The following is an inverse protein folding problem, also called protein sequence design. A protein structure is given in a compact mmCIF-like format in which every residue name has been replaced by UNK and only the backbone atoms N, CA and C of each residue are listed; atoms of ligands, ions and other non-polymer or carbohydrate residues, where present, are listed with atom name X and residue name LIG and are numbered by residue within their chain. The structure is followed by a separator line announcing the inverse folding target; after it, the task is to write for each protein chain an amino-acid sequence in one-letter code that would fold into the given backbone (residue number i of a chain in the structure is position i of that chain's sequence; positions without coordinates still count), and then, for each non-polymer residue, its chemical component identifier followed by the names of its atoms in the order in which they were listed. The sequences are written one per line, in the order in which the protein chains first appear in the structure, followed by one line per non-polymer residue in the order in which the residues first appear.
data_IF_894339685609
#
_entry.id   IF_894339685609
#
_cell.length_a   1.000
_cell.length_b   1.000
_cell.length_c   1.000
_cell.angle_alpha   90.00
_cell.angle_beta   90.00
_cell.angle_gamma   90.00
#
_symmetry.space_group_name_H-M   'P 1'
#
loop_
_entity.id
_entity.type
_entity.pdbx_description
1 polymer ?
#
# COMPACT_ATOMS: atom_id res chain seq x y z
N UNK A 1 -59.77 -8.43 17.64
CA UNK A 1 -58.62 -9.09 17.97
C UNK A 1 -57.84 -9.17 16.76
N UNK A 2 -56.90 -8.19 16.70
CA UNK A 2 -55.84 -7.96 15.59
C UNK A 2 -54.40 -8.01 16.09
N UNK A 3 -53.67 -9.04 15.87
CA UNK A 3 -52.34 -9.02 16.12
C UNK A 3 -51.74 -8.35 15.07
N UNK A 4 -50.93 -7.20 15.90
CA UNK A 4 -49.79 -6.45 14.84
C UNK A 4 -48.22 -7.14 15.17
N UNK A 5 -48.66 -7.85 14.10
CA UNK A 5 -47.21 -8.34 13.73
C UNK A 5 -46.22 -7.47 13.41
N UNK A 6 -44.83 -6.99 14.57
CA UNK A 6 -43.92 -6.36 14.70
C UNK A 6 -43.08 -6.91 13.62
N UNK A 7 -41.88 -6.31 13.01
CA UNK A 7 -40.67 -6.46 12.36
C UNK A 7 -39.79 -6.89 13.10
N UNK A 8 -39.13 -7.96 12.65
CA UNK A 8 -37.73 -8.42 14.11
C UNK A 8 -36.81 -7.42 13.35
N UNK A 9 -36.79 -7.00 13.59
CA UNK A 9 -34.84 -6.25 13.11
C UNK A 9 -34.16 -7.48 12.63
N UNK A 10 -33.58 -7.62 11.79
CA UNK A 10 -32.32 -8.51 11.81
C UNK A 10 -31.34 -7.90 12.21
N UNK A 11 -30.69 -7.70 13.88
CA UNK A 11 -29.63 -7.45 14.64
C UNK A 11 -28.38 -8.53 14.01
N UNK A 12 -27.71 -8.86 12.78
CA UNK A 12 -27.30 -9.94 12.79
C UNK A 12 -26.74 -9.45 11.41
N UNK A 13 -25.11 -8.58 12.33
CA UNK A 13 -23.90 -8.25 11.43
C UNK A 13 -23.06 -6.96 11.72
N UNK A 14 -23.27 -6.08 12.89
CA UNK A 14 -22.81 -4.76 13.32
C UNK A 14 -21.66 -4.84 14.54
N UNK A 15 -20.73 -6.22 14.29
CA UNK A 15 -19.44 -6.40 14.88
C UNK A 15 -18.24 -6.04 14.78
N UNK A 16 -18.14 -6.09 13.49
CA UNK A 16 -16.98 -5.67 13.07
C UNK A 16 -16.35 -4.30 13.43
N UNK A 17 -15.77 -3.74 13.94
CA UNK A 17 -15.47 -2.31 14.15
C UNK A 17 -14.64 -2.01 12.90
N UNK A 18 -14.62 -0.65 12.74
CA UNK A 18 -13.91 0.27 11.55
C UNK A 18 -12.09 -0.35 11.79
N UNK A 19 -12.38 -0.21 13.51
CA UNK A 19 -10.51 -0.85 13.60
C UNK A 19 -10.51 -2.39 13.20
N UNK A 20 -11.41 -3.36 13.46
CA UNK A 20 -11.35 -4.37 12.92
C UNK A 20 -11.04 -4.39 11.33
N UNK A 21 -12.01 -3.79 10.39
CA UNK A 21 -11.84 -3.61 9.04
C UNK A 21 -10.40 -2.99 8.59
N UNK A 22 -9.97 -2.00 9.07
CA UNK A 22 -8.74 -1.74 9.07
C UNK A 22 -7.33 -2.19 9.32
N UNK A 23 -7.66 -3.32 10.48
CA UNK A 23 -6.99 -4.31 10.47
C UNK A 23 -6.68 -5.15 9.47
N UNK A 24 -8.09 -5.79 8.95
CA UNK A 24 -8.02 -7.25 7.82
C UNK A 24 -7.48 -6.70 6.76
N UNK A 25 -8.03 -5.00 6.18
CA UNK A 25 -7.11 -4.52 4.90
C UNK A 25 -5.52 -4.72 5.41
N UNK A 26 -5.10 -4.31 6.60
CA UNK A 26 -3.85 -3.86 6.65
C UNK A 26 -2.60 -5.33 6.60
N UNK A 27 -3.43 -6.64 6.97
CA UNK A 27 -2.52 -7.69 7.21
C UNK A 27 -3.05 -8.25 5.70
N UNK A 28 -3.95 -7.95 5.18
CA UNK A 28 -4.45 -8.71 3.74
C UNK A 28 -3.05 -7.76 2.89
N UNK A 29 -3.00 -6.52 2.83
CA UNK A 29 -2.10 -5.24 1.87
C UNK A 29 -0.60 -5.90 2.30
N UNK A 30 -0.01 -6.19 3.41
CA UNK A 30 1.10 -6.68 4.21
C UNK A 30 1.34 -7.66 2.88
N UNK A 31 0.20 -8.77 3.57
CA UNK A 31 0.84 -10.43 3.12
C UNK A 31 1.13 -10.51 1.26
N UNK A 32 -0.25 -9.27 0.94
CA UNK A 32 -0.02 -9.12 -1.01
C UNK A 32 1.19 -8.63 -1.15
N UNK A 33 1.67 -7.44 -0.65
CA UNK A 33 3.18 -6.88 -1.24
C UNK A 33 3.89 -7.63 -0.88
N UNK A 34 4.25 -8.49 0.08
CA UNK A 34 5.20 -9.45 -0.06
C UNK A 34 5.26 -11.21 -1.03
N UNK A 35 4.00 -11.36 -1.45
CA UNK A 35 3.59 -12.17 -2.58
C UNK A 35 2.98 -13.54 -1.76
N UNK A 36 2.59 -13.11 -0.51
CA UNK A 36 2.07 -14.31 0.68
C UNK A 36 2.61 -15.53 0.73
N UNK A 37 2.30 -16.47 1.39
CA UNK A 37 2.64 -17.78 1.74
C UNK A 37 3.31 -18.50 0.09
N UNK A 38 2.87 -18.29 -0.81
CA UNK A 38 2.84 -18.81 -1.75
C UNK A 38 4.46 -18.30 -2.31
N UNK A 39 4.22 -16.97 -2.30
CA UNK A 39 5.69 -16.19 -2.79
C UNK A 39 6.63 -16.32 -1.57
N UNK A 40 6.08 -16.61 -0.07
CA UNK A 40 7.84 -16.96 0.45
C UNK A 40 8.07 -18.72 0.50
N UNK A 41 7.09 -18.98 0.18
CA UNK A 41 7.42 -20.51 -0.35
C UNK A 41 8.55 -20.54 -1.89
N UNK A 42 8.28 -19.84 -2.60
CA UNK A 42 9.31 -19.92 -4.02
C UNK A 42 10.07 -19.31 -3.36
N UNK A 43 10.42 -18.43 -2.36
CA UNK A 43 11.67 -17.73 -2.28
C UNK A 43 12.81 -18.46 -1.24
N UNK A 44 11.98 -19.55 -0.52
CA UNK A 44 12.57 -20.33 0.59
C UNK A 44 13.46 -21.88 -0.43
N UNK A 45 12.49 -22.30 -1.71
CA UNK A 45 12.65 -23.59 -1.98
C UNK A 45 14.46 -23.61 -3.00
N UNK A 46 14.38 -22.88 -3.54
CA UNK A 46 15.97 -22.73 -4.13
C UNK A 46 17.16 -22.82 -3.14
N UNK A 47 16.72 -22.24 -2.60
CA UNK A 47 17.87 -22.27 -1.54
C UNK A 47 17.93 -23.37 0.00
N UNK A 48 16.69 -23.83 0.27
CA UNK A 48 17.10 -25.34 0.58
C UNK A 48 17.37 -26.26 0.01
N UNK A 49 16.81 -26.72 -1.52
CA UNK A 49 17.55 -27.50 -2.44
C UNK A 49 18.95 -27.41 -2.52
N UNK A 50 19.41 -25.93 -2.56
CA UNK A 50 20.72 -26.57 -2.99
C UNK A 50 21.67 -26.77 -1.25
N UNK A 51 21.46 -26.11 -0.19
CA UNK A 51 21.68 -26.45 1.17
C UNK A 51 21.38 -28.01 1.38
N UNK A 52 20.20 -28.62 1.00
CA UNK A 52 20.36 -29.75 1.27
C UNK A 52 21.09 -30.94 0.43
N UNK A 53 21.05 -31.01 -1.05
CA UNK A 53 21.78 -31.58 -1.55
C UNK A 53 23.19 -31.40 -1.36
N UNK A 54 23.74 -29.75 -1.10
CA UNK A 54 24.93 -29.69 -1.12
C UNK A 54 25.57 -30.11 0.72
N UNK A 55 24.28 -30.66 1.66
CA UNK A 55 24.67 -31.32 2.26
C UNK A 55 25.28 -32.72 2.48
N UNK A 56 24.34 -33.37 1.55
CA UNK A 56 24.56 -34.63 1.30
C UNK A 56 26.08 -35.04 0.35
N UNK A 57 25.85 -34.51 -0.60
CA UNK A 57 26.95 -34.48 -1.86
C UNK A 57 28.04 -33.95 -2.06
N UNK A 58 27.86 -32.85 -1.05
CA UNK A 58 29.59 -31.69 -0.78
C UNK A 58 29.89 -31.09 -2.16
N UNK A 59 28.99 -31.48 -2.76
CA UNK A 59 28.75 -30.83 -4.86
C UNK A 59 28.43 -29.61 -4.76
N UNK A 60 29.41 -28.41 -5.28
CA UNK A 60 28.73 -27.54 -5.64
C UNK A 60 28.23 -27.42 -6.55
N UNK A 61 28.61 -27.96 -7.78
CA UNK A 61 28.03 -27.90 -9.82
C UNK A 61 26.50 -28.51 -9.41
N UNK A 62 26.46 -29.89 -8.82
CA UNK A 62 24.83 -30.21 -8.61
C UNK A 62 24.12 -29.40 -7.53
N UNK A 63 24.56 -28.76 -7.03
CA UNK A 63 23.62 -28.17 -5.83
C UNK A 63 23.39 -26.99 -6.24
N UNK A 64 24.37 -26.21 -7.47
CA UNK A 64 23.72 -24.95 -7.64
C UNK A 64 23.27 -25.41 -9.11
N UNK A 65 23.27 -26.35 -9.40
CA UNK A 65 22.41 -26.32 -11.06
C UNK A 65 21.08 -27.24 -10.60
N UNK A 66 20.77 -27.90 -9.65
CA UNK A 66 20.10 -27.96 -8.56
C UNK A 66 18.64 -26.63 -8.77
N UNK A 67 18.94 -25.84 -7.73
CA UNK A 67 18.94 -24.70 -7.31
C UNK A 67 18.29 -23.51 -8.30
N UNK A 68 19.13 -23.93 -9.62
CA UNK A 68 18.82 -22.89 -10.45
C UNK A 68 17.53 -23.61 -11.40
N UNK A 69 17.88 -24.83 -11.25
CA UNK A 69 16.57 -25.71 -12.77
C UNK A 69 15.07 -25.70 -11.48
N UNK A 70 15.28 -25.72 -10.26
CA UNK A 70 14.06 -25.44 -9.63
C UNK A 70 13.24 -23.83 -9.29
N UNK A 71 14.49 -22.61 -9.49
CA UNK A 71 14.08 -21.05 -9.54
C UNK A 71 13.32 -21.28 -11.19
N UNK A 72 14.18 -21.89 -12.36
CA UNK A 72 13.52 -21.90 -13.54
C UNK A 72 11.83 -22.10 -13.52
N UNK A 73 12.11 -23.75 -13.01
CA UNK A 73 10.66 -24.32 -13.17
C UNK A 73 9.52 -22.90 -12.56
N UNK A 74 9.95 -22.99 -10.95
CA UNK A 74 9.09 -21.89 -10.09
C UNK A 74 8.63 -20.93 -11.51
N UNK A 75 9.40 -20.17 -12.12
CA UNK A 75 9.47 -19.35 -13.25
C UNK A 75 8.08 -19.56 -14.29
N UNK A 76 8.69 -20.50 -14.94
CA UNK A 76 7.99 -21.35 -15.81
C UNK A 76 6.11 -21.57 -15.54
N UNK A 77 6.16 -21.76 -14.02
CA UNK A 77 4.96 -22.34 -13.76
C UNK A 77 4.15 -21.24 -13.87
N UNK A 78 5.05 -20.12 -13.01
CA UNK A 78 4.27 -18.72 -12.60
C UNK A 78 3.57 -18.11 -13.86
N UNK A 79 4.29 -17.76 -15.14
CA UNK A 79 4.33 -17.54 -16.19
C UNK A 79 3.09 -18.39 -17.11
N UNK A 80 2.75 -19.72 -16.51
CA UNK A 80 1.95 -20.64 -17.28
C UNK A 80 0.60 -20.03 -16.28
N UNK A 81 0.95 -19.73 -15.31
CA UNK A 81 -0.45 -19.04 -14.23
C UNK A 81 -0.90 -17.91 -14.51
N UNK A 82 -0.14 -17.15 -15.59
CA UNK A 82 -0.89 -15.24 -16.00
C UNK A 82 -0.26 -13.99 -14.41
N UNK A 83 0.36 -14.84 -13.87
CA UNK A 83 0.58 -14.16 -11.92
C UNK A 83 1.47 -12.93 -12.74
N UNK A 84 1.59 -12.07 -12.24
CA UNK A 84 2.85 -10.81 -12.07
C UNK A 84 4.26 -11.12 -12.09
N UNK A 85 4.29 -11.06 -13.86
CA UNK A 85 6.01 -11.37 -13.96
C UNK A 85 6.66 -10.94 -13.15
N UNK A 86 6.62 -9.98 -12.96
CA UNK A 86 8.18 -8.76 -11.62
C UNK A 86 8.53 -9.21 -11.07
N UNK A 87 7.75 -10.38 -9.99
CA UNK A 87 8.03 -10.80 -8.74
C UNK A 87 8.84 -12.43 -9.14
N UNK A 88 8.85 -13.17 -10.50
CA UNK A 88 9.27 -14.01 -10.84
C UNK A 88 10.61 -14.11 -11.04
N UNK A 89 10.48 -13.29 -12.15
CA UNK A 89 12.07 -12.43 -12.31
C UNK A 89 12.95 -12.09 -11.45
N UNK A 90 12.43 -11.54 -10.57
CA UNK A 90 13.67 -11.32 -8.91
C UNK A 90 14.03 -12.25 -8.44
N UNK A 91 13.21 -14.04 -8.31
CA UNK A 91 13.57 -14.71 -7.39
C UNK A 91 14.55 -15.54 -8.25
N UNK A 92 14.63 -15.75 -9.37
CA UNK A 92 15.61 -16.43 -10.24
C UNK A 92 16.70 -16.01 -10.54
N UNK A 93 16.65 -14.18 -10.84
CA UNK A 93 17.75 -13.06 -10.94
C UNK A 93 18.72 -13.54 -9.68
N UNK A 94 18.29 -13.54 -8.45
CA UNK A 94 18.57 -14.00 -7.51
C UNK A 94 19.74 -15.09 -6.68
N UNK A 95 19.12 -16.31 -7.62
CA UNK A 95 19.55 -17.46 -7.42
C UNK A 95 20.86 -17.75 -8.58
N UNK A 96 20.52 -17.39 -9.60
CA UNK A 96 21.28 -16.85 -10.70
C UNK A 96 22.75 -16.49 -10.55
N UNK A 97 22.20 -15.44 -10.06
CA UNK A 97 23.62 -14.53 -9.10
C UNK A 97 24.09 -15.45 -8.41
N UNK A 98 23.73 -16.23 -7.52
CA UNK A 98 24.19 -16.74 -6.36
C UNK A 98 24.93 -18.02 -6.80
N UNK A 99 24.93 -18.43 -7.71
CA UNK A 99 25.47 -19.98 -8.56
C UNK A 99 26.54 -19.13 -9.38
N UNK A 100 26.18 -18.22 -10.06
CA UNK A 100 27.54 -17.40 -11.26
C UNK A 100 28.56 -17.18 -9.43
N UNK A 101 28.53 -16.39 -8.84
CA UNK A 101 29.02 -16.38 -7.57
C UNK A 101 29.87 -17.19 -7.10
N UNK A 102 28.96 -18.15 -6.78
CA UNK A 102 30.03 -19.08 -6.12
C UNK A 102 30.87 -20.13 -7.12
N UNK A 103 30.22 -20.04 -8.25
CA UNK A 103 30.70 -21.16 -9.79
C UNK A 103 32.37 -20.18 -9.78
N UNK A 104 32.23 -18.94 -9.65
CA UNK A 104 33.45 -17.55 -10.15
C UNK A 104 34.70 -17.78 -9.00
N UNK A 105 34.05 -18.47 -7.59
CA UNK A 105 34.87 -18.28 -6.52
C UNK A 105 34.89 -19.28 -6.44
N UNK A 106 34.70 -20.33 -6.24
CA UNK A 106 35.13 -21.96 -6.12
C UNK A 106 34.46 -22.44 -5.13
N UNK A 107 33.88 -21.49 -4.40
CA UNK A 107 33.59 -21.50 -2.95
C UNK A 107 31.61 -21.23 -2.71
N UNK A 108 31.45 -22.83 -1.85
CA UNK A 108 29.91 -22.90 -1.80
C UNK A 108 29.47 -22.00 -1.20
N UNK A 109 29.96 -21.32 0.34
CA UNK A 109 29.49 -20.35 0.73
C UNK A 109 29.09 -18.97 -0.16
N UNK A 110 29.70 -19.30 -1.25
CA UNK A 110 29.80 -17.62 -2.05
C UNK A 110 28.52 -17.25 -2.66
N UNK A 111 27.32 -18.96 -2.73
CA UNK A 111 25.83 -19.20 -3.13
C UNK A 111 25.36 -17.73 -1.76
N UNK A 112 25.21 -17.93 -1.11
CA UNK A 112 24.60 -17.02 -0.07
C UNK A 112 24.85 -15.31 0.42
N UNK A 113 26.54 -14.92 -0.24
CA UNK A 113 26.81 -14.23 -0.10
C UNK A 113 25.92 -12.48 -0.62
N UNK A 114 25.90 -12.91 -2.14
CA UNK A 114 24.96 -11.93 -2.69
C UNK A 114 23.09 -11.18 -1.68
N UNK A 115 22.63 -12.66 -1.49
CA UNK A 115 21.64 -12.75 -0.63
C UNK A 115 21.67 -11.80 0.70
N UNK A 116 22.75 -11.91 1.55
CA UNK A 116 23.39 -11.63 2.50
C UNK A 116 23.79 -9.98 2.46
N UNK A 117 24.69 -9.36 1.76
CA UNK A 117 25.04 -8.24 0.97
C UNK A 117 23.44 -7.33 0.67
N UNK A 118 22.57 -7.88 0.07
CA UNK A 118 21.50 -7.39 -0.45
C UNK A 118 20.45 -7.17 1.19
N UNK A 119 20.34 -8.28 1.73
CA UNK A 119 19.65 -8.20 2.86
C UNK A 119 20.20 -6.90 4.25
N UNK A 120 22.27 -6.65 4.15
CA UNK A 120 22.41 -5.55 4.74
C UNK A 120 22.06 -4.56 3.59
N UNK A 121 22.03 -3.78 2.84
CA UNK A 121 21.73 -3.08 2.43
C UNK A 121 19.98 -2.41 2.16
N UNK A 122 19.39 -3.56 2.46
CA UNK A 122 17.81 -3.09 2.78
C UNK A 122 17.49 -3.42 4.42
N UNK A 123 18.19 -3.13 4.95
CA UNK A 123 18.81 -2.75 6.59
C UNK A 123 19.13 -1.61 7.09
N UNK A 124 20.11 -1.68 6.41
CA UNK A 124 20.70 0.09 6.04
C UNK A 124 19.95 1.23 5.28
N UNK A 125 19.33 0.78 4.41
CA UNK A 125 18.05 1.58 3.56
C UNK A 125 16.86 1.93 4.43
N UNK A 126 16.17 0.99 5.29
CA UNK A 126 16.04 1.14 6.15
C UNK A 126 15.82 2.25 7.52
N UNK A 127 17.13 2.29 7.98
CA UNK A 127 17.81 3.26 9.04
C UNK A 127 17.49 4.13 8.18
N UNK A 128 18.31 4.70 7.70
CA UNK A 128 18.92 5.51 6.56
C UNK A 128 17.81 6.73 6.21
N UNK A 129 17.08 5.86 5.10
CA UNK A 129 15.41 6.98 5.13
C UNK A 129 14.68 7.24 5.81
N UNK A 130 14.86 6.11 7.31
CA UNK A 130 14.18 6.74 8.40
C UNK A 130 14.86 7.52 9.05
N UNK A 131 15.95 7.58 9.51
CA UNK A 131 16.96 9.24 9.54
C UNK A 131 17.03 10.26 8.65
N UNK A 132 16.57 9.93 7.81
CA UNK A 132 15.84 11.48 7.01
C UNK A 132 14.76 12.00 6.59
N UNK A 133 13.80 11.19 8.20
CA UNK A 133 12.02 11.94 7.73
C UNK A 133 11.54 10.70 6.76
N UNK A 134 11.74 10.17 6.10
CA UNK A 134 11.08 9.71 4.95
C UNK A 134 11.07 7.67 5.10
N UNK A 135 10.67 7.35 6.26
CA UNK A 135 10.28 5.78 6.50
C UNK A 135 10.02 5.18 5.11
N UNK A 136 10.74 3.73 4.69
CA UNK A 136 10.80 2.96 3.90
C UNK A 136 9.31 2.43 3.79
N UNK A 137 9.07 1.76 5.56
CA UNK A 137 7.41 1.61 5.54
C UNK A 137 6.42 2.80 4.49
N UNK A 138 6.22 3.90 5.30
CA UNK A 138 5.27 4.39 4.43
C UNK A 138 5.49 5.10 3.05
N UNK A 139 6.93 4.75 2.62
CA UNK A 139 7.03 4.69 1.00
C UNK A 139 5.96 3.59 0.51
N UNK A 140 6.06 2.33 0.84
CA UNK A 140 5.59 1.25 0.23
C UNK A 140 3.94 1.18 0.88
N UNK A 141 3.54 1.76 1.74
CA UNK A 141 2.26 1.40 2.64
C UNK A 141 1.54 2.60 2.06
N UNK A 142 2.08 3.49 1.63
CA UNK A 142 0.93 4.49 1.31
C UNK A 142 0.48 4.76 0.42
N UNK A 143 1.18 4.18 -0.86
CA UNK A 143 -0.39 3.91 -2.25
C UNK A 143 -0.75 2.96 -1.88
N UNK A 144 -0.33 1.52 -1.00
CA UNK A 144 -1.41 0.54 -0.90
C UNK A 144 -2.80 0.93 0.45
N UNK A 145 -2.03 2.00 0.74
CA UNK A 145 -3.47 2.90 1.54
C UNK A 145 -3.99 4.08 1.03
N UNK A 146 -3.43 4.41 -0.27
CA UNK A 146 -4.70 5.79 -0.84
C UNK A 146 -3.94 6.59 -0.09
N UNK A 147 -3.07 6.88 0.75
CA UNK A 147 -2.22 8.04 1.40
C UNK A 147 -1.65 8.27 0.56
N UNK A 148 -0.89 7.82 -0.42
CA UNK A 148 -0.01 8.38 -1.16
C UNK A 148 1.28 8.73 0.12
N UNK A 149 1.67 10.53 -0.12
CA UNK A 149 3.07 11.27 0.71
C UNK A 149 2.29 11.75 1.61
N UNK A 150 0.80 11.80 2.08
CA UNK A 150 -0.07 12.88 2.41
C UNK A 150 0.34 12.70 4.25
N UNK A 151 1.02 10.86 4.30
CA UNK A 151 0.97 10.87 5.83
C UNK A 151 2.13 11.60 6.06
N UNK A 152 3.30 12.01 5.22
CA UNK A 152 4.34 13.11 5.71
C UNK A 152 4.06 14.33 6.55
N UNK A 153 3.11 15.20 5.72
CA UNK A 153 2.73 16.23 6.32
C UNK A 153 1.63 16.42 7.11
N UNK A 154 0.34 15.93 6.74
CA UNK A 154 -0.88 15.67 6.96
C UNK A 154 -1.42 14.53 7.94
N UNK A 155 -0.69 13.76 8.72
CA UNK A 155 -1.02 12.58 9.64
C UNK A 155 0.47 12.12 10.32
N UNK A 156 0.76 12.95 11.16
CA UNK A 156 1.88 13.13 12.20
C UNK A 156 2.37 12.12 12.76
N UNK A 157 0.78 11.23 13.53
CA UNK A 157 0.81 10.09 14.18
C UNK A 157 0.94 8.79 13.03
N UNK A 158 0.91 9.06 12.23
CA UNK A 158 0.72 8.01 10.77
C UNK A 158 2.14 7.61 10.83
N UNK A 159 2.84 8.92 10.33
CA UNK A 159 4.12 9.25 9.79
C UNK A 159 5.41 8.60 11.55
N UNK A 160 4.57 8.68 12.76
CA UNK A 160 5.50 7.94 13.40
C UNK A 160 5.18 6.24 13.23
N UNK A 161 4.34 6.23 13.52
CA UNK A 161 3.85 4.51 13.19
C UNK A 161 5.05 3.95 11.90
N UNK A 162 5.25 4.66 10.95
CA UNK A 162 5.62 4.30 9.80
C UNK A 162 7.13 4.52 10.05
N UNK A 163 7.79 5.93 11.13
CA UNK A 163 8.78 5.36 11.21
C UNK A 163 9.42 4.16 12.07
N UNK A 164 8.55 3.73 13.32
CA UNK A 164 8.77 2.92 14.27
C UNK A 164 8.95 1.50 13.36
N UNK A 165 8.36 0.96 12.46
CA UNK A 165 7.84 0.05 11.38
C UNK A 165 9.14 0.15 10.79
N UNK A 166 9.44 0.89 10.01
CA UNK A 166 10.76 1.19 9.34
C UNK A 166 12.48 0.84 10.44
N UNK A 167 12.12 1.07 11.47
CA UNK A 167 13.06 1.08 12.90
C UNK A 167 13.30 -0.21 12.80
N UNK A 168 12.02 -1.07 13.00
CA UNK A 168 11.57 -2.58 13.38
C UNK A 168 12.42 -3.46 12.43
N UNK A 169 12.23 -2.88 11.00
CA UNK A 169 12.64 -3.89 10.05
C UNK A 169 14.16 -3.82 9.81
N UNK A 170 14.70 -2.61 9.68
CA UNK A 170 15.64 -1.98 9.53
C UNK A 170 16.64 -2.63 10.86
N UNK A 171 16.52 -2.89 11.75
CA UNK A 171 16.98 -3.44 12.96
C UNK A 171 17.23 -5.25 13.10
N UNK A 172 16.08 -5.72 12.49
CA UNK A 172 16.20 -7.45 12.34
C UNK A 172 16.81 -7.43 11.40
N UNK A 173 16.51 -6.84 10.21
CA UNK A 173 17.48 -7.35 8.90
C UNK A 173 19.14 -7.06 9.65
N UNK A 174 19.42 -5.83 10.30
CA UNK A 174 20.50 -5.80 10.83
C UNK A 174 21.17 -6.91 12.14
N UNK A 175 20.14 -7.35 12.50
CA UNK A 175 20.51 -8.49 13.41
C UNK A 175 20.60 -9.56 13.14
N UNK A 176 20.11 -9.93 11.79
CA UNK A 176 20.08 -11.35 10.70
C UNK A 176 21.45 -11.15 10.62
N UNK A 177 21.78 -9.77 9.59
CA UNK A 177 22.94 -9.70 9.32
C UNK A 177 24.83 -9.71 10.73
N UNK A 178 24.00 -9.49 11.97
CA UNK A 178 25.30 -10.02 13.02
C UNK A 178 25.30 -11.16 13.27
N UNK A 179 24.35 -11.81 13.00
CA UNK A 179 24.67 -13.69 13.07
C UNK A 179 25.07 -13.83 11.90
N UNK A 180 24.79 -13.71 10.46
CA UNK A 180 25.26 -14.27 9.35
C UNK A 180 26.64 -14.38 9.00
N UNK A 181 27.13 -12.87 9.04
CA UNK A 181 28.35 -12.61 8.98
C UNK A 181 29.46 -13.22 9.77
N UNK A 182 29.00 -13.06 10.85
CA UNK A 182 30.43 -14.23 11.70
C UNK A 182 30.36 -15.66 11.18
N UNK A 183 29.00 -16.13 11.05
CA UNK A 183 28.65 -17.62 10.31
C UNK A 183 29.50 -17.77 9.20
N UNK A 184 29.43 -16.69 8.27
CA UNK A 184 30.20 -16.99 7.13
C UNK A 184 31.68 -17.16 7.18
N UNK A 185 32.28 -16.66 8.23
CA UNK A 185 33.79 -16.56 8.38
C UNK A 185 34.16 -17.75 9.08
N UNK A 186 33.28 -18.13 10.11
CA UNK A 186 33.73 -19.75 10.96
C UNK A 186 33.08 -20.21 10.98
N UNK A 187 31.34 -20.75 10.19
CA UNK A 187 30.63 -21.75 9.60
C UNK A 187 30.87 -22.75 8.44
N UNK A 188 30.88 -23.77 8.22
CA UNK A 188 30.75 -24.23 7.14
C UNK A 188 29.80 -23.93 6.48
N UNK A 189 29.82 -24.59 4.87
CA UNK A 189 28.61 -23.92 4.15
C UNK A 189 27.01 -24.36 4.19
N UNK A 190 27.02 -26.05 4.77
CA UNK A 190 26.29 -26.62 5.96
C UNK A 190 25.64 -26.19 7.07
N UNK A 191 26.14 -25.69 7.58
CA UNK A 191 25.89 -24.90 8.76
C UNK A 191 25.19 -23.23 8.66
N UNK A 192 26.08 -22.40 7.48
CA UNK A 192 25.60 -21.36 7.38
C UNK A 192 24.28 -21.11 6.33
N UNK A 193 23.83 -22.20 5.35
CA UNK A 193 22.72 -22.60 4.69
C UNK A 193 21.58 -22.76 5.33
N UNK A 194 21.74 -23.44 6.57
CA UNK A 194 21.00 -24.04 7.46
C UNK A 194 20.34 -22.94 8.83
N UNK A 195 20.92 -21.69 8.75
CA UNK A 195 20.84 -21.24 9.52
C UNK A 195 20.11 -19.46 8.88
N UNK A 196 20.56 -19.69 7.33
CA UNK A 196 20.31 -19.01 6.36
C UNK A 196 18.68 -19.68 6.28
N UNK A 197 18.05 -20.32 6.30
CA UNK A 197 16.80 -20.87 6.06
C UNK A 197 16.25 -21.34 7.15
N UNK A 198 16.50 -21.56 8.17
CA UNK A 198 15.85 -20.86 9.36
C UNK A 198 15.59 -19.75 9.83
N UNK A 199 16.31 -18.54 9.31
CA UNK A 199 16.09 -17.11 9.89
C UNK A 199 15.46 -16.61 8.61
N UNK A 200 14.74 -17.24 7.61
CA UNK A 200 14.16 -16.69 6.66
C UNK A 200 12.74 -16.14 6.95
N UNK A 201 12.10 -17.45 7.57
CA UNK A 201 10.89 -16.72 7.78
C UNK A 201 10.82 -16.31 8.93
N UNK A 202 10.68 -16.78 10.28
CA UNK A 202 10.99 -15.93 11.76
C UNK A 202 10.90 -14.24 11.85
N UNK A 203 12.48 -14.20 11.60
CA UNK A 203 12.50 -12.20 11.26
C UNK A 203 11.50 -11.60 10.45
N UNK A 204 11.03 -12.15 9.68
CA UNK A 204 10.35 -11.62 8.48
C UNK A 204 8.73 -11.34 9.30
N UNK A 205 8.28 -13.21 9.62
CA UNK A 205 6.55 -13.01 9.84
C UNK A 205 6.90 -11.52 11.41
N UNK A 206 8.32 -11.44 12.07
CA UNK A 206 7.94 -10.91 13.46
C UNK A 206 8.15 -9.17 13.06
N UNK A 207 8.74 -8.58 11.72
CA UNK A 207 9.08 -7.37 11.15
C UNK A 207 7.57 -6.93 10.89
N UNK A 208 7.13 -8.23 10.33
CA UNK A 208 5.33 -7.67 9.88
C UNK A 208 4.89 -7.89 10.99
N UNK A 209 4.60 -8.18 11.74
CA UNK A 209 3.25 -8.63 13.22
C UNK A 209 3.91 -7.20 13.90
N UNK A 210 4.93 -6.65 13.77
CA UNK A 210 5.70 -4.92 14.52
C UNK A 210 4.88 -4.06 13.73
N UNK A 211 5.21 -4.36 12.58
CA UNK A 211 4.12 -3.22 11.54
C UNK A 211 3.51 -3.20 11.77
N UNK A 212 2.30 -4.25 12.01
CA UNK A 212 0.79 -4.46 11.92
C UNK A 212 0.42 -3.74 13.74
N UNK A 213 1.00 -4.11 14.86
CA UNK A 213 0.87 -3.05 15.99
C UNK A 213 1.18 -1.91 16.04
N UNK A 214 2.39 -1.57 15.14
CA UNK A 214 2.53 -0.35 15.62
C UNK A 214 1.38 0.76 13.85
N UNK A 215 0.80 0.25 13.45
CA UNK A 215 0.14 0.87 12.61
C UNK A 215 -1.34 0.71 13.03
N UNK A 216 -1.86 -0.24 14.10
CA UNK A 216 -2.87 -0.53 14.65
C UNK A 216 -3.03 0.69 15.45
N UNK A 217 -2.04 1.05 16.28
CA UNK A 217 -2.25 2.21 17.51
C UNK A 217 -2.21 3.86 16.15
N UNK A 218 -2.28 3.67 14.63
CA UNK A 218 -1.76 5.07 14.08
C UNK A 218 -3.13 5.92 13.83
N UNK A 219 -3.25 7.13 13.69
CA UNK A 219 -4.56 7.37 13.01
C UNK A 219 -5.26 6.80 11.90
N UNK A 220 -6.02 6.81 11.66
CA UNK A 220 -6.72 6.31 10.08
C UNK A 220 -6.23 7.06 9.30
N UNK A 221 -5.89 6.10 7.66
CA UNK A 221 -5.60 6.45 6.67
C UNK A 221 -6.61 7.88 6.26
N UNK A 222 -5.41 8.82 5.61
CA UNK A 222 -6.47 10.06 4.98
C UNK A 222 -6.31 9.45 3.13
N UNK A 223 -7.63 9.23 2.53
CA UNK A 223 -7.78 8.53 1.35
C UNK A 223 -7.52 9.92 0.39
N UNK A 224 -6.19 10.58 -0.14
CA UNK A 224 -6.28 11.42 -1.29
C UNK A 224 -6.98 11.23 -2.93
N UNK A 225 -7.34 10.07 -2.88
CA UNK A 225 -8.14 9.64 -4.12
C UNK A 225 -9.74 10.32 -3.72
N UNK A 226 -9.97 9.66 -2.73
CA UNK A 226 -11.68 10.11 -2.05
C UNK A 226 -11.70 11.75 -1.84
N UNK A 227 -11.09 12.04 -1.25
CA UNK A 227 -10.89 13.66 -1.18
C UNK A 227 -10.88 14.62 -2.79
N UNK A 228 -10.20 14.05 -3.39
CA UNK A 228 -10.00 14.53 -4.68
C UNK A 228 -11.17 14.32 -5.64
N UNK A 229 -11.83 13.10 -5.93
CA UNK A 229 -13.40 12.74 -6.61
C UNK A 229 -14.21 13.83 -5.47
N UNK A 230 -14.50 13.89 -4.40
CA UNK A 230 -15.05 14.73 -3.33
C UNK A 230 -15.19 16.40 -3.70
N UNK A 231 -13.95 16.77 -3.88
CA UNK A 231 -13.59 18.13 -4.21
C UNK A 231 -13.92 18.36 -5.53
N UNK A 232 -13.74 17.45 -6.68
CA UNK A 232 -14.28 17.42 -8.02
C UNK A 232 -15.43 17.72 -8.06
N UNK A 233 -16.11 16.60 -7.39
CA UNK A 233 -18.17 16.67 -7.30
C UNK A 233 -18.48 17.79 -6.40
N UNK A 234 -17.93 18.83 -5.79
CA UNK A 234 -18.41 20.19 -5.08
C UNK A 234 -18.10 20.70 -6.26
N UNK A 235 -16.64 20.82 -6.91
CA UNK A 235 -16.74 22.04 -7.76
C UNK A 235 -17.39 21.94 -9.28
N UNK A 236 -18.23 20.54 -9.69
CA UNK A 236 -18.97 20.42 -10.68
C UNK A 236 -20.63 21.13 -10.27
N UNK A 237 -20.86 20.45 -8.81
CA UNK A 237 -21.83 20.95 -8.29
C UNK A 237 -21.85 22.55 -8.01
N UNK A 238 -20.98 23.08 -7.89
CA UNK A 238 -20.92 24.49 -7.55
C UNK A 238 -21.29 25.25 -9.13
N UNK A 239 -20.50 24.95 -10.15
CA UNK A 239 -20.37 24.86 -11.42
C UNK A 239 -21.85 25.23 -11.79
N UNK A 240 -22.74 23.96 -12.17
CA UNK A 240 -23.97 23.44 -11.98
C UNK A 240 -25.29 25.13 -11.40
N UNK A 241 -24.54 24.87 -9.99
CA UNK A 241 -25.97 26.14 -8.98
C UNK A 241 -25.45 27.08 -9.56
N UNK A 242 -24.56 27.69 -10.23
CA UNK A 242 -23.67 28.90 -11.00
C UNK A 242 -24.20 29.31 -12.65
N UNK A 243 -24.38 28.33 -13.35
CA UNK A 243 -25.37 28.23 -14.50
C UNK A 243 -26.65 28.67 -13.81
N UNK A 244 -27.20 27.90 -13.40
CA UNK A 244 -29.04 27.64 -12.72
C UNK A 244 -29.01 29.14 -12.33
N UNK A 245 -28.33 29.83 -11.22
CA UNK A 245 -28.21 31.28 -11.65
C UNK A 245 -28.36 32.32 -12.45
N UNK A 246 -26.87 31.93 -13.12
CA UNK A 246 -27.08 32.80 -14.36
C UNK A 246 -28.44 33.16 -15.27
N UNK A 247 -28.78 31.67 -15.41
CA UNK A 247 -30.05 31.52 -16.37
C UNK A 247 -30.82 31.85 -15.52
N UNK A 248 -31.50 31.79 -14.37
CA UNK A 248 -32.44 32.88 -13.34
C UNK A 248 -32.44 33.99 -13.52
N UNK A 249 -31.32 34.94 -13.60
CA UNK A 249 -31.52 36.01 -13.51
C UNK A 249 -31.74 36.46 -15.06
N UNK A 250 -31.29 36.06 -15.80
CA UNK A 250 -31.08 36.21 -17.17
C UNK A 250 -32.63 36.31 -18.27
N UNK A 251 -33.33 35.10 -17.14
CA UNK A 251 -34.74 35.45 -17.16
C UNK A 251 -35.43 36.44 -16.55
N UNK A 252 -35.24 36.79 -15.26
CA UNK A 252 -35.98 37.16 -14.63
C UNK A 252 -35.30 39.04 -14.60
N UNK A 253 -34.74 39.13 -15.31
CA UNK A 253 -34.05 40.60 -15.44
C UNK A 253 -35.10 41.08 -16.28
N UNK A 254 -35.72 40.56 -17.63
CA UNK A 254 -36.38 41.29 -18.85
C UNK A 254 -37.88 41.56 -17.70
N UNK A 255 -38.38 40.33 -17.33
CA UNK A 255 -39.72 40.05 -16.79
C UNK A 255 -39.68 41.42 -15.35
N UNK A 256 -39.05 41.72 -14.70
CA UNK A 256 -38.69 42.82 -13.95
C UNK A 256 -39.17 43.87 -14.74
N UNK A 257 -38.12 44.09 -15.35
CA UNK A 257 -38.14 45.47 -16.44
C UNK A 257 -39.44 45.86 -16.86
N UNK A 258 -40.13 44.91 -17.37
CA UNK A 258 -41.14 44.99 -18.45
C UNK A 258 -42.50 45.01 -17.01
N UNK A 259 -42.46 44.46 -15.89
CA UNK A 259 -43.34 44.71 -15.27
C UNK A 259 -43.35 46.08 -14.41
N UNK A 260 -41.56 46.29 -14.25
CA UNK A 260 -41.60 48.20 -13.55
C UNK A 260 -42.39 49.24 -14.76
N UNK A 261 -41.95 48.90 -15.71
CA UNK A 261 -42.49 50.13 -17.07
C UNK A 261 -43.95 49.83 -16.95
N UNK A 262 -44.47 48.81 -16.84
CA UNK A 262 -46.53 48.67 -16.79
C UNK A 262 -46.93 49.30 -15.60
N UNK A 263 -46.29 49.46 -14.38
CA UNK A 263 -46.39 49.80 -13.14
C UNK A 263 -46.62 51.31 -13.71
N UNK A 264 -45.30 52.29 -13.91
CA UNK A 264 -44.68 53.29 -13.98
C UNK A 264 -45.97 54.17 -15.55
N UNK A 265 -46.21 53.41 -16.10
CA UNK A 265 -47.38 53.60 -17.34
C UNK A 265 -48.68 53.57 -16.54
N UNK A 266 -49.30 52.47 -15.50
CA UNK A 266 -50.54 52.65 -14.83
C UNK A 266 -50.18 53.90 -13.75
N UNK A 267 -49.24 54.43 -13.39
CA UNK A 267 -49.01 55.42 -12.27
C UNK A 267 -49.69 57.13 -13.17
N UNK A 268 -48.87 57.06 -14.42
CA UNK A 268 -48.73 58.08 -15.15
C UNK A 268 -50.35 58.24 -15.32
N UNK A 269 -51.10 56.96 -16.47
CA UNK A 269 -52.59 56.92 -16.58
C UNK A 269 -53.48 57.35 -15.32
N UNK A 270 -53.08 57.08 -14.30
CA UNK A 270 -54.28 57.35 -12.74
C UNK A 270 -53.71 58.90 -12.41
N UNK A 271 -52.66 59.25 -12.88
CA UNK A 271 -52.28 61.04 -12.51
C UNK A 271 -53.20 61.69 -13.52
N UNK A 272 -53.32 61.58 -14.94
CA UNK A 272 -53.91 61.82 -15.88
C UNK A 272 -55.42 61.87 -15.40
N UNK A 273 -55.91 61.15 -15.04
CA UNK A 273 -57.26 60.46 -14.61
C UNK A 273 -57.69 61.31 -13.40
N UNK A 274 -56.88 61.63 -12.41
CA UNK A 274 -57.12 62.90 -11.17
C UNK A 274 -57.73 64.13 -11.96
N UNK A 275 -55.99 64.66 -12.89
CA UNK A 275 -56.13 66.02 -13.33
C UNK A 275 -57.39 66.28 -14.39
N UNK A 276 -57.97 65.85 -15.18
CA UNK A 276 -58.89 66.17 -15.58
C UNK A 276 -60.64 65.71 -14.90
N UNK A 277 -60.55 65.33 -13.65
CA UNK A 277 -61.93 65.66 -12.85
C UNK A 277 -61.48 67.32 -12.09
N UNK A 278 -60.77 67.98 -12.01
CA UNK A 278 -60.13 69.18 -11.47
C UNK A 278 -60.16 70.66 -12.38
N UNK A 279 -61.19 70.55 -13.32
CA UNK A 279 -61.49 72.01 -13.91
C UNK A 279 -62.78 72.23 -13.43
N UNK A 280 -62.88 73.70 -12.82
CA UNK A 280 -64.19 73.70 -12.07
C UNK A 280 -65.43 74.52 -13.80
#
# INVERSE_FOLDING_TARGET
MTSLDKPTEDTGNSGETEADKARAVTEAALFEAFGGVRGMIETVLPGLLFVTIYTINKDLHLSAIAALAVSLVLVVVRLAMKDTVKHAFSGVFGVAFGVVFAMMTGNAKDFYLPGMLYTLGLGLAYIITTLAGVPLIGLILGPVFKENLSWRTRNPGRKKAYARASWAWGLILLGKCAILFPLYWWADTTQLGWVLVALKIPPFLLAVWLTWVFLAKAPAPIDVFAEMEAAEKAEKEAEERRRTSRSFEETMDPLVDETLQRLAQGEDESADARGRHRKP
#
